data_IF_000260991492
#
_entry.id   IF_000260991492
#
_cell.length_a   1.000
_cell.length_b   1.000
_cell.length_c   1.000
_cell.angle_alpha   90.00
_cell.angle_beta   90.00
_cell.angle_gamma   90.00
#
_symmetry.space_group_name_H-M   'P 1'
#
loop_
_entity.id
_entity.type
_entity.pdbx_description
1 polymer ?
#
# COMPACT_ATOMS: atom_id res chain seq x y z
N UNK A 1 3.55 24.05 20.93
CA UNK A 1 2.47 24.72 19.91
C UNK A 1 2.24 23.11 18.93
N UNK A 2 1.65 22.41 18.72
CA UNK A 2 2.63 20.87 17.57
C UNK A 2 2.10 21.37 16.41
N UNK A 3 3.32 21.32 15.65
CA UNK A 3 3.13 21.72 14.25
C UNK A 3 2.62 20.41 13.44
N UNK A 4 1.45 20.58 13.00
CA UNK A 4 0.54 19.33 12.60
C UNK A 4 0.97 19.04 10.59
N UNK A 5 1.40 20.21 10.35
CA UNK A 5 1.68 20.13 9.04
C UNK A 5 3.34 19.40 8.79
N UNK A 6 4.44 19.48 10.39
CA UNK A 6 4.95 17.92 10.02
C UNK A 6 4.87 16.70 10.57
N UNK A 7 3.66 16.66 11.65
CA UNK A 7 3.54 15.91 12.08
C UNK A 7 3.28 14.37 11.40
N UNK A 8 4.36 13.46 11.65
CA UNK A 8 4.34 12.03 10.97
C UNK A 8 3.36 11.55 11.18
N UNK A 9 2.75 10.79 10.33
CA UNK A 9 1.48 9.99 10.15
C UNK A 9 1.66 8.54 11.31
N UNK A 10 0.68 8.36 11.89
CA UNK A 10 0.97 7.30 12.85
C UNK A 10 0.92 5.73 12.11
N UNK A 11 1.49 4.79 12.18
CA UNK A 11 2.12 4.07 11.84
C UNK A 11 0.92 2.58 12.15
N UNK A 12 0.43 1.72 11.36
CA UNK A 12 -0.41 0.83 11.80
C UNK A 12 -0.01 -0.56 11.27
N UNK A 13 -0.42 -1.49 12.48
CA UNK A 13 0.00 -3.03 12.38
C UNK A 13 -0.20 -3.73 10.95
N UNK A 14 0.13 -5.08 10.41
CA UNK A 14 0.26 -5.60 9.11
C UNK A 14 0.74 -6.66 9.93
N UNK A 15 -0.56 -8.15 9.46
CA UNK A 15 -0.17 -9.13 9.48
C UNK A 15 1.11 -9.51 8.58
N UNK A 16 2.09 -10.17 9.51
CA UNK A 16 3.48 -10.67 8.48
C UNK A 16 3.04 -11.82 7.24
N UNK A 17 3.59 -11.60 6.03
CA UNK A 17 2.67 -12.10 5.40
C UNK A 17 3.62 -13.42 5.31
N UNK A 18 4.44 -14.22 5.85
CA UNK A 18 4.75 -15.69 6.01
C UNK A 18 3.99 -15.95 7.30
N UNK A 19 2.58 -15.21 8.06
CA UNK A 19 1.83 -15.49 9.03
C UNK A 19 0.65 -16.45 8.73
N UNK A 20 0.65 -18.23 8.54
CA UNK A 20 -0.06 -19.24 8.02
C UNK A 20 -1.83 -18.47 7.98
N UNK A 21 -2.40 -18.90 7.26
CA UNK A 21 -4.45 -18.60 7.65
C UNK A 21 -4.71 -18.62 8.59
N UNK A 22 -4.24 -20.08 9.28
CA UNK A 22 -4.82 -20.49 10.45
C UNK A 22 -4.36 -19.78 11.76
N UNK A 23 -2.86 -18.89 11.52
CA UNK A 23 -2.69 -18.12 12.46
C UNK A 23 -3.36 -17.08 12.80
N UNK A 24 -3.84 -16.35 11.22
CA UNK A 24 -4.37 -15.39 10.95
C UNK A 24 -5.75 -14.73 11.70
N UNK A 25 -6.35 -16.23 10.95
CA UNK A 25 -7.66 -16.78 11.38
C UNK A 25 -7.86 -16.43 13.01
N UNK A 26 -7.01 -16.88 14.01
CA UNK A 26 -7.26 -17.30 15.22
C UNK A 26 -6.66 -16.08 15.82
N UNK A 27 -5.84 -15.42 15.27
CA UNK A 27 -5.61 -13.87 15.95
C UNK A 27 -6.69 -13.00 15.50
N UNK A 28 -7.46 -13.14 14.72
CA UNK A 28 -8.79 -12.13 14.20
C UNK A 28 -9.80 -12.91 15.23
N UNK A 29 -10.21 -13.88 15.56
CA UNK A 29 -10.62 -14.38 16.81
C UNK A 29 -10.35 -14.36 18.17
N UNK A 30 -9.31 -14.35 18.52
CA UNK A 30 -8.75 -13.19 19.55
C UNK A 30 -9.25 -12.20 19.21
N UNK A 31 -9.46 -10.81 18.89
CA UNK A 31 -9.50 -9.34 18.58
C UNK A 31 -11.56 -9.88 18.73
N UNK A 32 -12.16 -10.80 17.88
CA UNK A 32 -13.46 -10.58 18.08
C UNK A 32 -14.11 -11.01 19.90
N UNK A 33 -13.24 -12.22 20.11
CA UNK A 33 -13.50 -12.18 21.84
C UNK A 33 -13.35 -11.81 22.24
N UNK A 34 -12.59 -10.47 22.24
CA UNK A 34 -12.33 -9.13 23.10
C UNK A 34 -13.13 -8.15 23.17
N UNK A 35 -13.82 -8.22 22.08
CA UNK A 35 -15.11 -7.22 21.94
C UNK A 35 -14.43 -5.77 22.10
N UNK A 36 -12.95 -5.69 21.75
CA UNK A 36 -12.37 -4.35 22.16
C UNK A 36 -12.09 -3.47 21.02
N UNK A 37 -12.50 -4.08 19.57
CA UNK A 37 -12.43 -3.58 18.59
C UNK A 37 -13.54 -3.09 17.79
N UNK A 38 -13.35 -1.82 16.88
CA UNK A 38 -14.26 -1.82 15.84
C UNK A 38 -13.22 -1.59 14.72
N UNK A 39 -14.09 -2.02 13.37
CA UNK A 39 -13.43 -2.10 12.11
C UNK A 39 -14.24 -1.40 10.88
N UNK A 40 -13.61 -0.52 10.14
CA UNK A 40 -14.05 -0.20 8.90
C UNK A 40 -13.55 -0.29 7.33
N UNK A 41 -14.10 -0.06 6.91
CA UNK A 41 -13.69 -0.64 5.01
C UNK A 41 -12.40 0.19 5.41
N UNK A 42 -11.35 -0.72 4.61
CA UNK A 42 -10.43 -0.14 3.77
C UNK A 42 -10.67 0.13 2.03
N UNK A 43 -10.46 1.69 2.22
CA UNK A 43 -10.69 2.69 0.95
C UNK A 43 -9.38 1.98 0.06
N UNK A 44 -9.27 1.94 -1.33
CA UNK A 44 -7.95 1.87 -2.00
C UNK A 44 -7.89 3.00 -2.63
N UNK A 45 -6.82 3.89 -1.72
CA UNK A 45 -6.90 5.52 -2.94
C UNK A 45 -5.84 5.78 -2.13
N UNK A 46 -5.29 7.39 -2.15
CA UNK A 46 -4.17 7.72 -1.03
C UNK A 46 -4.48 8.35 -0.10
N UNK A 47 -3.69 8.13 1.00
CA UNK A 47 -4.07 8.60 2.50
C UNK A 47 -3.56 9.94 2.49
N UNK A 48 -4.32 11.12 3.15
CA UNK A 48 -4.51 12.15 3.60
C UNK A 48 -5.07 12.51 5.02
N UNK A 49 -4.25 13.84 4.85
CA UNK A 49 -4.64 14.70 6.10
C UNK A 49 -4.49 16.29 5.83
N UNK A 50 -5.95 16.50 5.95
CA UNK A 50 -6.41 18.01 6.32
C UNK A 50 -6.35 18.70 7.20
N UNK A 51 -4.92 19.80 7.29
CA UNK A 51 -4.63 20.37 8.50
C UNK A 51 -4.71 21.86 7.81
N UNK A 52 -6.14 22.50 8.85
CA UNK A 52 -7.18 23.69 8.85
C UNK A 52 -6.31 24.90 9.91
N UNK A 53 -5.43 25.98 9.80
CA UNK A 53 -5.67 26.65 10.75
C UNK A 53 -5.89 28.02 10.66
N UNK A 54 -5.92 29.48 10.75
CA UNK A 54 -5.83 30.58 10.75
C UNK A 54 -5.21 30.96 9.57
N UNK A 55 -3.60 30.75 10.04
CA UNK A 55 -2.84 31.13 8.85
C UNK A 55 -2.66 30.37 7.57
N UNK A 56 -3.19 29.03 7.53
CA UNK A 56 -2.72 27.88 6.70
C UNK A 56 -3.80 26.67 6.42
N UNK A 57 -3.86 26.27 5.61
CA UNK A 57 -4.42 25.30 5.15
C UNK A 57 -4.34 24.11 3.87
N UNK A 58 -4.08 22.99 3.94
CA UNK A 58 -3.02 22.20 3.33
C UNK A 58 -4.00 20.99 3.43
N UNK A 59 -4.02 20.20 2.04
CA UNK A 59 -4.47 18.92 2.68
C UNK A 59 -2.85 17.86 1.86
N UNK A 60 -2.45 17.02 2.68
CA UNK A 60 -1.29 16.73 2.56
C UNK A 60 -1.14 15.23 2.44
N UNK A 61 -0.80 14.48 1.96
CA UNK A 61 -0.37 13.05 1.06
C UNK A 61 1.31 12.43 2.60
N UNK A 62 1.05 11.11 2.39
CA UNK A 62 1.85 10.55 3.31
C UNK A 62 3.19 10.70 2.61
N UNK A 63 3.57 10.71 1.37
CA UNK A 63 4.96 11.07 0.66
C UNK A 63 5.23 12.35 0.87
N UNK A 64 6.62 12.38 1.61
CA UNK A 64 7.28 13.30 1.57
C UNK A 64 8.18 13.72 0.06
N UNK A 65 8.49 15.06 -0.01
CA UNK A 65 8.43 15.60 -1.31
C UNK A 65 10.18 15.58 -1.43
N UNK A 66 10.78 15.05 -2.58
CA UNK A 66 12.56 14.81 -2.23
C UNK A 66 13.18 16.83 -2.50
N UNK A 67 12.02 17.31 -2.99
CA UNK A 67 12.58 18.80 -3.67
C UNK A 67 12.44 19.87 -2.10
N UNK A 68 11.02 19.88 -1.76
CA UNK A 68 11.22 20.32 -0.60
C UNK A 68 10.93 19.85 1.44
N UNK A 69 11.14 18.55 1.03
CA UNK A 69 11.14 17.86 2.24
C UNK A 69 10.44 17.91 3.25
N UNK A 70 9.13 18.67 2.57
CA UNK A 70 7.99 18.51 3.46
C UNK A 70 6.61 17.74 2.92
N UNK A 71 5.96 17.16 3.45
CA UNK A 71 4.72 16.09 2.75
C UNK A 71 4.06 17.10 1.55
N UNK A 72 3.83 15.90 0.91
CA UNK A 72 3.64 16.71 -0.71
C UNK A 72 1.73 17.21 -0.36
N UNK A 73 1.35 18.36 -1.04
CA UNK A 73 0.19 18.42 -0.94
C UNK A 73 -0.46 18.89 -2.45
N UNK A 74 -1.63 18.60 -2.07
CA UNK A 74 -2.54 18.15 -2.89
C UNK A 74 -4.29 18.98 -3.04
N UNK A 75 -4.25 19.87 -2.65
CA UNK A 75 -5.72 20.62 -2.35
C UNK A 75 -5.56 21.06 -3.85
N UNK A 76 -5.17 21.89 -4.29
CA UNK A 76 -4.95 22.17 -5.63
C UNK A 76 -5.87 21.49 -6.75
N UNK A 77 -5.33 19.93 -6.49
CA UNK A 77 -5.93 19.26 -7.23
C UNK A 77 -6.72 18.05 -7.16
N UNK A 78 -7.41 18.66 -6.10
CA UNK A 78 -9.51 17.86 -5.56
C UNK A 78 -10.15 19.05 -5.85
N UNK A 79 -11.42 18.83 -6.45
CA UNK A 79 -12.48 19.77 -6.60
C UNK A 79 -13.40 19.40 -4.99
N UNK A 80 -12.75 19.12 -4.33
CA UNK A 80 -13.73 19.25 -2.68
C UNK A 80 -12.86 20.07 -1.61
N UNK A 81 -11.99 20.32 -1.97
CA UNK A 81 -11.09 21.43 -0.68
C UNK A 81 -11.40 22.33 -0.81
N UNK A 82 -12.41 22.87 -1.31
CA UNK A 82 -13.25 24.90 -0.65
C UNK A 82 -13.85 24.53 0.58
N UNK A 83 -15.07 23.40 0.25
CA UNK A 83 -16.10 22.82 0.83
C UNK A 83 -15.49 22.00 2.73
N UNK A 84 -14.60 21.98 2.15
CA UNK A 84 -13.86 20.94 3.41
C UNK A 84 -12.83 22.37 4.37
N UNK A 85 -12.61 23.33 3.44
CA UNK A 85 -12.46 24.35 4.65
C UNK A 85 -13.22 25.45 5.01
N UNK A 86 -13.97 25.51 4.60
CA UNK A 86 -15.07 26.64 4.70
C UNK A 86 -15.87 26.62 6.33
N UNK A 87 -16.35 25.44 6.63
CA UNK A 87 -16.84 25.27 7.80
C UNK A 87 -15.85 25.33 9.00
N UNK A 88 -14.29 26.00 9.14
CA UNK A 88 -13.50 25.39 10.23
C UNK A 88 -12.67 27.04 10.51
N UNK A 89 -13.10 27.47 11.48
CA UNK A 89 -11.90 28.86 11.63
C UNK A 89 -11.20 28.30 12.56
N UNK A 90 -10.93 27.46 13.08
CA UNK A 90 -9.90 27.17 14.14
C UNK A 90 -8.89 25.84 13.68
N UNK A 91 -7.95 25.62 14.31
CA UNK A 91 -7.26 24.33 14.19
C UNK A 91 -7.96 23.52 14.08
N UNK A 92 -8.07 22.89 12.78
CA UNK A 92 -8.84 21.26 12.60
C UNK A 92 -7.83 20.73 12.24
N UNK A 93 -7.47 19.32 12.40
CA UNK A 93 -7.02 17.74 12.17
C UNK A 93 -7.62 16.53 11.47
N UNK A 94 -7.91 16.67 10.05
CA UNK A 94 -8.73 15.10 9.49
C UNK A 94 -7.95 14.22 8.77
N UNK A 95 -8.34 12.78 9.08
CA UNK A 95 -7.59 11.97 8.41
C UNK A 95 -9.05 11.73 7.37
N UNK A 96 -8.28 10.93 6.16
CA UNK A 96 -9.04 10.52 5.23
C UNK A 96 -8.50 9.70 4.64
N UNK A 97 -9.26 9.20 3.41
CA UNK A 97 -8.70 8.92 2.11
C UNK A 97 -9.09 9.15 1.08
N UNK A 98 -8.10 9.96 0.07
CA UNK A 98 -8.63 10.33 -1.18
C UNK A 98 -8.46 9.43 -2.02
N UNK A 99 -10.11 8.77 -2.62
CA UNK A 99 -10.07 8.09 -3.60
C UNK A 99 -11.01 8.14 -4.62
N UNK A 100 -11.02 7.13 -5.97
CA UNK A 100 -11.70 6.65 -6.89
C UNK A 100 -12.71 6.23 -6.92
N UNK A 101 -14.57 6.39 -6.96
CA UNK A 101 -14.86 5.75 -7.43
C UNK A 101 -14.79 4.47 -8.62
N UNK A 102 -14.92 3.59 -7.77
CA UNK A 102 -14.72 2.16 -9.05
C UNK A 102 -13.02 2.09 -9.97
N UNK A 103 -12.52 3.10 -8.95
CA UNK A 103 -10.65 2.98 -8.96
C UNK A 103 -9.93 2.17 -8.07
N UNK A 104 -8.96 2.23 -8.24
CA UNK A 104 -7.50 1.78 -7.58
C UNK A 104 -6.75 2.64 -7.25
N UNK A 105 -5.63 2.72 -6.32
CA UNK A 105 -4.64 3.37 -5.69
C UNK A 105 -3.71 3.85 -7.13
N UNK A 106 -3.56 3.33 -7.81
CA UNK A 106 -3.14 3.48 -9.16
C UNK A 106 -3.74 4.73 -9.86
N UNK A 107 -4.96 4.71 -10.16
CA UNK A 107 -5.75 5.42 -10.80
C UNK A 107 -5.43 6.99 -10.38
N UNK A 108 -6.27 6.92 -8.50
CA UNK A 108 -5.73 8.10 -7.80
C UNK A 108 -4.34 8.91 -8.22
N UNK A 109 -3.47 8.13 -8.45
CA UNK A 109 -2.18 8.18 -8.12
C UNK A 109 -1.45 8.99 -9.39
N UNK A 110 -2.35 8.37 -10.50
CA UNK A 110 -2.25 8.62 -11.73
C UNK A 110 -3.12 10.47 -12.18
N UNK A 111 -3.72 10.67 -11.15
CA UNK A 111 -4.66 11.95 -11.16
C UNK A 111 -3.55 12.58 -10.09
N UNK A 112 -3.43 12.72 -8.72
CA UNK A 112 -2.61 13.30 -7.95
C UNK A 112 -1.15 13.73 -8.51
N UNK A 113 -0.47 13.27 -9.25
CA UNK A 113 0.58 13.12 -9.84
C UNK A 113 0.57 14.03 -10.80
N UNK A 114 -0.26 14.61 -11.33
CA UNK A 114 -0.34 15.33 -12.06
C UNK A 114 -0.16 17.23 -12.08
N UNK A 115 0.14 18.36 -12.39
CA UNK A 115 -0.12 19.75 -12.57
C UNK A 115 -1.65 19.68 -12.36
N UNK A 116 -1.99 20.27 -11.29
CA UNK A 116 -3.38 20.95 -11.10
C UNK A 116 -3.90 21.16 -12.27
N UNK A 117 -4.15 21.76 -12.93
CA UNK A 117 -5.24 21.93 -14.24
C UNK A 117 -5.24 20.63 -15.22
N UNK A 118 -4.22 19.66 -15.06
CA UNK A 118 -4.95 18.48 -15.26
C UNK A 118 -5.25 17.34 -14.72
N UNK A 119 -4.55 17.46 -13.41
CA UNK A 119 -5.73 16.79 -12.29
C UNK A 119 -6.95 16.76 -12.22
N UNK A 120 -7.36 18.45 -12.45
CA UNK A 120 -8.51 19.11 -12.35
C UNK A 120 -9.63 18.22 -14.00
N UNK A 121 -8.86 18.72 -14.78
CA UNK A 121 -9.52 18.32 -16.18
C UNK A 121 -9.72 16.89 -16.46
N UNK A 122 -8.99 15.54 -15.36
CA UNK A 122 -9.55 14.12 -15.57
C UNK A 122 -10.13 14.11 -14.19
N UNK A 123 -10.93 14.87 -13.42
CA UNK A 123 -11.64 14.86 -12.27
C UNK A 123 -13.31 15.11 -12.77
N UNK A 124 -13.42 15.83 -14.51
CA UNK A 124 -14.71 16.37 -14.83
C UNK A 124 -16.00 15.20 -14.78
N UNK A 125 -15.67 14.17 -15.03
CA UNK A 125 -16.63 12.68 -15.34
C UNK A 125 -16.74 12.21 -13.74
N UNK A 126 -15.51 11.53 -13.24
CA UNK A 126 -15.31 11.08 -11.98
C UNK A 126 -14.54 11.92 -11.38
N UNK A 127 -15.11 12.65 -10.36
CA UNK A 127 -14.40 13.36 -9.23
C UNK A 127 -13.78 12.50 -8.01
N UNK A 128 -12.42 12.74 -7.93
CA UNK A 128 -11.86 12.22 -6.34
C UNK A 128 -13.19 12.63 -5.59
N UNK A 129 -13.20 11.83 -4.27
CA UNK A 129 -13.72 11.53 -3.08
C UNK A 129 -13.08 11.20 -2.57
N UNK A 130 -13.49 11.71 -1.19
CA UNK A 130 -12.94 11.54 0.69
C UNK A 130 -13.62 10.90 1.21
N UNK A 131 -13.02 9.79 2.12
CA UNK A 131 -13.48 9.52 3.13
C UNK A 131 -12.81 9.83 4.35
N UNK A 132 -13.61 10.34 5.15
CA UNK A 132 -12.60 10.73 6.64
C UNK A 132 -13.10 9.55 7.44
N UNK A 133 -11.55 8.86 8.43
CA UNK A 133 -11.48 8.15 9.14
C UNK A 133 -10.88 7.78 10.42
N UNK A 134 -10.34 9.19 10.88
CA UNK A 134 -10.19 9.54 12.05
C UNK A 134 -10.04 11.19 12.22
N UNK A 135 -10.34 12.16 13.63
CA UNK A 135 -10.19 13.45 13.76
C UNK A 135 -9.15 13.34 15.12
N UNK A 136 -8.03 14.20 14.38
CA UNK A 136 -7.34 14.09 15.54
C UNK A 136 -6.77 15.91 16.11
N UNK A 137 -7.76 16.83 15.86
CA UNK A 137 -7.79 18.06 16.16
C UNK A 137 -9.37 18.76 15.82
N UNK A 138 -10.17 19.19 16.21
CA UNK A 138 -11.35 19.44 16.28
C UNK A 138 -11.79 21.42 16.96
N UNK A 139 -11.88 22.33 16.22
CA UNK A 139 -11.89 23.68 16.53
C UNK A 139 -11.06 24.15 17.44
N UNK A 140 -9.62 23.58 17.56
CA UNK A 140 -8.66 23.60 18.44
C UNK A 140 -8.52 23.14 19.38
N UNK A 141 -9.65 21.94 19.54
CA UNK A 141 -8.87 20.99 20.93
C UNK A 141 -8.57 19.74 20.49
N UNK A 142 -7.53 19.05 20.67
CA UNK A 142 -6.51 17.79 20.25
C UNK A 142 -6.97 17.13 20.73
N UNK A 143 -7.13 15.83 20.48
CA UNK A 143 -8.14 14.79 20.41
C UNK A 143 -7.50 13.43 20.36
N UNK A 144 -5.32 13.60 19.93
CA UNK A 144 -4.82 12.50 19.90
C UNK A 144 -4.70 11.78 20.86
N UNK A 145 -5.06 12.55 22.65
CA UNK A 145 -4.70 11.47 23.49
C UNK A 145 -6.29 10.83 23.60
N UNK A 146 -7.34 11.26 23.08
CA UNK A 146 -8.76 10.13 23.56
C UNK A 146 -8.77 8.88 22.89
N UNK A 147 -9.70 8.15 23.20
CA UNK A 147 -9.79 6.96 22.44
C UNK A 147 -10.21 7.05 21.31
N UNK A 148 -10.15 6.56 20.72
CA UNK A 148 -10.28 5.91 19.12
C UNK A 148 -11.70 6.23 18.44
N UNK A 149 -12.55 5.32 19.39
CA UNK A 149 -14.23 5.47 19.27
C UNK A 149 -14.83 6.86 19.71
N UNK A 150 -14.24 7.54 20.88
CA UNK A 150 -14.64 8.89 21.23
C UNK A 150 -14.30 9.72 19.70
N UNK A 151 -12.87 9.79 19.15
CA UNK A 151 -12.41 10.42 18.23
C UNK A 151 -13.67 10.63 16.65
N UNK A 152 -13.94 8.84 16.53
CA UNK A 152 -14.62 9.13 15.26
C UNK A 152 -16.21 9.52 15.66
N UNK A 153 -16.42 9.37 16.33
CA UNK A 153 -17.98 9.58 16.79
C UNK A 153 -17.92 11.19 16.39
N UNK A 154 -17.13 12.27 16.29
CA UNK A 154 -17.19 13.34 15.81
C UNK A 154 -17.26 13.51 14.04
N UNK A 155 -17.20 12.33 13.66
CA UNK A 155 -16.65 12.03 11.88
C UNK A 155 -18.37 12.87 11.52
N UNK A 156 -19.29 12.22 11.72
CA UNK A 156 -20.65 12.28 11.55
C UNK A 156 -21.18 14.12 11.67
N UNK A 157 -20.84 14.75 12.83
CA UNK A 157 -20.55 16.32 12.72
C UNK A 157 -19.67 16.64 11.85
N UNK A 158 -18.34 16.57 11.73
CA UNK A 158 -17.64 17.09 10.94
C UNK A 158 -17.87 16.94 9.40
N UNK A 159 -17.89 15.59 8.58
CA UNK A 159 -19.40 15.50 7.80
C UNK A 159 -20.23 16.19 6.67
N UNK A 160 -21.20 16.49 8.10
CA UNK A 160 -22.24 17.60 8.22
C UNK A 160 -21.61 18.87 7.98
N UNK A 161 -20.72 19.04 8.74
CA UNK A 161 -20.63 20.93 8.73
C UNK A 161 -19.95 21.30 7.21
N UNK A 162 -19.51 20.07 6.69
CA UNK A 162 -18.40 20.40 5.37
C UNK A 162 -19.44 20.06 4.02
N UNK A 163 -21.04 19.30 4.20
CA UNK A 163 -21.77 19.10 3.66
C UNK A 163 -21.47 18.97 2.21
N UNK A 164 -20.35 18.17 1.41
CA UNK A 164 -20.12 18.39 0.15
C UNK A 164 -20.41 16.66 -0.04
N UNK A 165 -21.04 16.82 -1.67
CA UNK A 165 -21.63 15.01 -2.03
C UNK A 165 -20.30 14.79 -2.36
N UNK A 166 -19.05 15.13 -2.25
CA UNK A 166 -17.74 14.31 -2.36
C UNK A 166 -16.82 13.59 -1.05
N UNK A 167 -17.45 14.14 -0.11
CA UNK A 167 -16.80 14.25 1.24
C UNK A 167 -18.06 13.24 2.04
N UNK A 168 -17.33 12.04 2.41
CA UNK A 168 -18.00 11.09 3.52
C UNK A 168 -17.38 10.60 4.92
N UNK A 169 -17.95 10.01 5.68
CA UNK A 169 -17.58 8.85 6.39
C UNK A 169 -17.20 7.46 6.44
N UNK A 170 -15.95 6.95 7.10
CA UNK A 170 -15.77 5.53 7.04
C UNK A 170 -17.15 5.53 8.16
N UNK A 171 -17.93 3.84 7.81
CA UNK A 171 -18.59 3.58 8.89
C UNK A 171 -17.59 2.49 9.54
N UNK A 172 -17.89 2.62 10.69
CA UNK A 172 -17.45 1.60 11.46
C UNK A 172 -18.72 0.61 12.21
N UNK A 173 -18.22 -0.62 12.60
CA UNK A 173 -18.87 -1.61 12.93
C UNK A 173 -17.97 -2.41 14.15
N UNK A 174 -18.58 -2.73 15.24
CA UNK A 174 -18.55 -3.85 15.84
C UNK A 174 -17.42 -4.85 15.34
N UNK A 175 -16.22 -5.57 15.34
CA UNK A 175 -15.57 -6.53 15.09
C UNK A 175 -16.21 -7.88 16.23
N UNK A 176 -17.47 -8.39 15.55
CA UNK A 176 -18.43 -9.27 17.10
C UNK A 176 -18.44 -10.60 15.66
N UNK A 177 -19.08 -11.67 16.04
CA UNK A 177 -19.47 -12.55 15.02
C UNK A 177 -19.68 -12.60 14.05
N UNK A 178 -19.96 -11.90 13.21
CA UNK A 178 -20.50 -11.44 12.18
C UNK A 178 -19.40 -10.74 11.58
N UNK A 179 -17.89 -10.35 12.04
CA UNK A 179 -17.22 -9.65 11.17
C UNK A 179 -16.68 -10.36 9.72
N UNK A 180 -16.83 -11.75 10.08
CA UNK A 180 -16.14 -12.50 8.48
C UNK A 180 -17.42 -12.33 7.63
N UNK A 181 -18.46 -12.63 8.21
CA UNK A 181 -19.67 -12.20 6.54
C UNK A 181 -19.43 -10.51 6.16
N UNK A 182 -19.41 -9.79 7.30
CA UNK A 182 -19.17 -8.66 6.58
C UNK A 182 -17.72 -8.34 5.92
N UNK A 183 -16.59 -8.88 6.44
CA UNK A 183 -15.25 -8.85 5.58
C UNK A 183 -15.83 -9.91 4.20
N UNK A 184 -16.54 -10.45 3.98
CA UNK A 184 -17.01 -11.05 2.47
C UNK A 184 -18.02 -10.15 1.89
N UNK A 185 -18.79 -9.69 2.31
CA UNK A 185 -19.50 -8.56 1.54
C UNK A 185 -18.44 -7.07 0.85
N UNK A 186 -17.49 -6.97 2.01
CA UNK A 186 -16.41 -5.90 1.63
C UNK A 186 -16.03 -5.93 0.41
N UNK A 187 -15.23 -7.60 0.28
CA UNK A 187 -14.76 -8.25 -0.84
C UNK A 187 -15.64 -8.29 -1.70
N UNK A 188 -16.64 -9.02 -1.94
CA UNK A 188 -17.98 -9.11 -3.05
C UNK A 188 -18.01 -7.63 -3.80
N UNK A 189 -18.15 -6.47 -3.16
CA UNK A 189 -18.21 -5.42 -3.37
C UNK A 189 -16.59 -4.58 -3.85
N UNK A 190 -15.82 -5.53 -4.61
CA UNK A 190 -14.73 -5.29 -4.52
C UNK A 190 -13.91 -4.51 -3.59
N UNK A 191 -13.73 -4.46 -2.44
CA UNK A 191 -13.39 -3.90 -1.53
C UNK A 191 -11.49 -4.72 -1.34
N UNK A 192 -10.61 -3.64 -0.59
CA UNK A 192 -9.06 -4.18 -0.54
C UNK A 192 -9.25 -4.84 1.02
N UNK A 193 -10.35 -4.38 1.82
CA UNK A 193 -10.45 -5.06 3.66
C UNK A 193 -11.09 -4.24 3.92
N UNK A 194 -10.50 -4.32 5.29
CA UNK A 194 -10.86 -3.57 6.34
C UNK A 194 -9.11 -2.78 7.38
N UNK A 195 -9.62 -1.99 8.13
CA UNK A 195 -8.84 -1.82 8.98
C UNK A 195 -9.32 -1.71 10.65
N UNK A 196 -9.43 -2.94 11.14
CA UNK A 196 -10.05 -2.69 12.43
C UNK A 196 -8.49 -1.98 13.99
N UNK A 197 -9.16 -1.03 14.77
CA UNK A 197 -9.39 -0.11 15.56
C UNK A 197 -9.65 -0.80 16.99
N UNK A 198 -8.51 -0.73 18.18
CA UNK A 198 -9.01 -1.08 19.34
C UNK A 198 -9.72 0.21 19.89
N UNK A 199 -10.82 0.25 20.64
CA UNK A 199 -11.69 1.63 20.60
C UNK A 199 -10.86 2.33 21.75
N UNK A 200 -9.73 2.18 23.02
CA UNK A 200 -9.53 2.70 23.31
C UNK A 200 -8.06 3.14 23.01
N UNK A 201 -7.73 2.95 21.75
CA UNK A 201 -6.45 3.12 21.32
C UNK A 201 -5.99 4.84 20.91
N UNK A 202 -4.83 5.04 21.44
CA UNK A 202 -5.10 6.96 21.31
C UNK A 202 -3.82 6.71 19.78
N UNK A 203 -3.90 7.97 19.08
CA UNK A 203 -3.03 8.60 18.03
C UNK A 203 -1.71 8.78 18.37
N UNK A 204 -0.86 8.10 17.93
CA UNK A 204 0.64 8.11 18.55
C UNK A 204 1.40 8.70 16.85
N UNK A 205 1.69 10.08 16.86
CA UNK A 205 2.37 10.44 15.52
C UNK A 205 4.09 9.58 15.23
N UNK A 206 4.25 8.88 14.15
CA UNK A 206 4.99 8.58 13.89
C UNK A 206 5.76 7.15 14.12
N UNK A 207 4.31 6.68 15.16
CA UNK A 207 4.73 4.96 16.07
C UNK A 207 3.82 4.89 15.63
N UNK A 208 3.80 3.41 16.02
CA UNK A 208 2.65 2.29 16.34
C UNK A 208 1.93 2.88 17.58
N UNK A 209 0.97 2.27 17.33
CA UNK A 209 0.16 2.17 19.07
C UNK A 209 1.19 1.44 20.09
N UNK A 210 1.08 1.77 21.19
CA UNK A 210 2.22 1.22 22.61
C UNK A 210 1.48 -0.12 22.65
N UNK A 211 0.16 -0.84 22.16
CA UNK A 211 0.05 -2.23 22.52
C UNK A 211 0.26 -2.71 20.58
N UNK A 212 0.56 -4.03 21.03
CA UNK A 212 0.29 -4.86 19.30
C UNK A 212 -0.93 -5.25 18.98
N UNK A 213 -1.13 -4.58 17.77
CA UNK A 213 -2.60 -4.99 17.29
C UNK A 213 -3.63 -3.83 17.34
N UNK A 214 -3.22 -2.83 18.14
CA UNK A 214 -3.95 -1.46 18.47
C UNK A 214 -4.55 -1.01 16.99
N UNK A 215 -3.90 -1.06 16.12
CA UNK A 215 -4.85 -0.73 14.63
C UNK A 215 -4.29 -1.75 13.80
N UNK A 216 -4.93 -2.44 12.66
CA UNK A 216 -4.67 -3.77 12.36
C UNK A 216 -5.17 -3.96 10.65
N UNK A 217 -4.62 -3.94 9.92
CA UNK A 217 -4.76 -3.89 8.09
C UNK A 217 -5.10 -5.57 8.25
N UNK A 218 -6.37 -5.70 7.74
CA UNK A 218 -6.74 -6.80 7.47
C UNK A 218 -7.18 -6.94 6.20
N UNK A 219 -6.33 -7.12 5.02
CA UNK A 219 -6.74 -7.56 3.90
C UNK A 219 -6.97 -8.54 3.26
N UNK A 220 -8.07 -8.81 1.75
CA UNK A 220 -8.24 -9.82 1.53
C UNK A 220 -7.02 -10.68 0.73
N UNK A 221 -6.64 -11.70 1.49
CA UNK A 221 -5.21 -12.27 0.57
C UNK A 221 -6.10 -13.15 -0.49
N UNK A 222 -5.54 -13.98 -1.51
CA UNK A 222 -5.85 -15.00 -2.10
C UNK A 222 -5.42 -16.12 -1.35
N UNK A 223 -6.49 -17.15 -0.92
CA UNK A 223 -6.78 -17.72 -0.01
C UNK A 223 -5.98 -19.14 -0.65
N UNK A 224 -6.35 -18.70 -1.95
CA UNK A 224 -5.20 -19.97 -2.90
C UNK A 224 -4.52 -19.91 -3.00
N UNK A 225 -3.07 -20.29 -3.17
CA UNK A 225 -2.26 -20.67 -4.47
C UNK A 225 -2.01 -20.26 -5.72
N UNK A 226 -1.61 -19.21 -6.60
CA UNK A 226 -1.90 -19.49 -7.87
C UNK A 226 -0.64 -19.82 -8.76
N UNK A 227 -1.12 -21.02 -8.88
CA UNK A 227 -0.01 -21.71 -10.02
C UNK A 227 0.07 -20.54 -11.39
N UNK A 228 1.45 -20.10 -11.74
CA UNK A 228 1.74 -19.79 -12.67
C UNK A 228 3.70 -20.38 -13.08
N UNK A 229 4.09 -19.87 -14.52
CA UNK A 229 5.24 -20.24 -14.46
C UNK A 229 6.35 -18.82 -15.17
N UNK A 230 7.41 -19.32 -14.89
CA UNK A 230 8.42 -18.19 -14.79
C UNK A 230 8.54 -18.05 -16.08
N UNK A 231 8.68 -16.91 -17.16
CA UNK A 231 8.59 -16.53 -18.31
C UNK A 231 10.38 -15.30 -18.58
N UNK A 232 10.28 -15.03 -17.47
CA UNK A 232 11.68 -14.10 -17.45
C UNK A 232 12.23 -13.86 -16.06
N UNK A 233 13.45 -13.55 -16.41
CA UNK A 233 14.13 -13.06 -15.14
C UNK A 233 14.62 -11.57 -15.19
N UNK A 234 14.30 -10.86 -14.05
CA UNK A 234 14.41 -9.22 -14.42
C UNK A 234 15.44 -9.01 -13.34
N UNK A 235 16.91 -8.47 -14.32
CA UNK A 235 17.87 -8.01 -13.25
C UNK A 235 17.58 -7.01 -11.80
N UNK A 236 18.69 -7.54 -11.14
CA UNK A 236 18.55 -6.00 -10.03
C UNK A 236 18.78 -5.02 -10.35
N UNK A 237 18.11 -3.82 -9.84
CA UNK A 237 18.40 -2.69 -9.68
C UNK A 237 19.99 -2.47 -9.44
N UNK A 238 20.66 -1.73 -10.22
CA UNK A 238 21.96 -1.15 -10.30
C UNK A 238 22.06 -0.17 -8.49
N UNK A 239 21.36 0.87 -8.88
CA UNK A 239 21.63 2.13 -7.83
C UNK A 239 20.97 1.70 -6.69
N UNK A 240 21.57 1.64 -5.12
CA UNK A 240 20.75 1.62 -4.09
C UNK A 240 20.42 3.10 -3.56
N UNK A 241 19.00 3.27 -3.38
CA UNK A 241 18.23 4.26 -2.69
C UNK A 241 17.44 4.12 -0.88
N UNK A 242 18.34 3.44 -0.47
CA UNK A 242 17.60 3.28 0.72
C UNK A 242 17.70 4.46 2.06
N UNK A 243 17.67 4.24 2.87
CA UNK A 243 17.52 5.41 3.95
C UNK A 243 18.63 5.19 4.98
N UNK A 244 19.59 4.39 4.88
CA UNK A 244 20.63 3.72 5.18
C UNK A 244 21.86 4.31 4.64
N UNK A 245 21.87 5.06 4.08
CA UNK A 245 22.85 5.42 2.95
C UNK A 245 24.56 5.74 3.94
N UNK A 246 24.48 5.84 4.96
CA UNK A 246 25.43 6.63 5.95
C UNK A 246 25.82 5.10 6.10
N UNK A 247 25.76 4.00 6.44
CA UNK A 247 26.49 2.71 7.46
C UNK A 247 26.13 1.65 5.57
N UNK A 248 25.81 2.20 4.31
CA UNK A 248 25.44 1.20 3.72
C UNK A 248 27.20 0.46 3.03
N UNK A 249 27.59 -0.50 2.80
CA UNK A 249 28.71 -1.10 2.39
C UNK A 249 28.97 -1.75 0.82
N UNK A 250 27.90 -1.78 0.00
CA UNK A 250 28.11 -2.16 -1.02
C UNK A 250 28.09 -0.73 -2.03
N UNK A 251 29.63 -0.59 -3.13
CA UNK A 251 29.76 0.44 -4.09
C UNK A 251 30.34 0.01 -4.86
N UNK A 252 29.94 1.14 -6.29
CA UNK A 252 30.71 0.50 -7.24
C UNK A 252 31.41 1.69 -7.93
N UNK A 253 33.04 1.91 -7.98
CA UNK A 253 33.39 2.71 -8.45
C UNK A 253 33.31 2.95 -9.79
N UNK A 254 32.45 4.06 -10.24
CA UNK A 254 31.82 5.04 -11.85
C UNK A 254 33.04 4.11 -12.92
N UNK A 255 34.43 5.01 -12.41
CA UNK A 255 35.02 4.93 -13.09
C UNK A 255 35.75 3.52 -13.66
N UNK A 256 36.14 2.61 -12.73
CA UNK A 256 36.76 1.30 -13.16
C UNK A 256 35.62 0.36 -13.47
N UNK A 257 34.17 0.16 -12.75
CA UNK A 257 33.58 -0.76 -12.73
C UNK A 257 33.42 -1.34 -11.60
N UNK A 258 34.36 -1.48 -10.40
CA UNK A 258 34.71 -2.38 -9.67
C UNK A 258 33.99 -2.46 -8.28
N UNK A 259 33.41 -3.54 -7.95
CA UNK A 259 32.56 -3.36 -7.09
C UNK A 259 32.96 -3.37 -5.59
N UNK A 260 33.28 -3.01 -4.88
CA UNK A 260 33.74 -2.80 -3.43
C UNK A 260 32.62 -2.40 -2.20
N UNK A 261 33.60 -3.32 -0.72
CA UNK A 261 32.32 -3.19 -0.07
C UNK A 261 33.56 -2.65 1.17
N UNK A 262 32.82 -1.76 2.00
CA UNK A 262 33.05 -0.75 2.60
C UNK A 262 32.35 0.90 3.19
N UNK A 263 32.78 2.03 3.40
CA UNK A 263 32.52 2.95 3.73
C UNK A 263 32.96 3.89 2.41
N UNK A 264 32.07 4.45 1.47
CA UNK A 264 32.51 5.24 1.02
C UNK A 264 31.54 6.41 0.93
N UNK A 265 30.54 6.72 1.44
CA UNK A 265 29.33 7.61 1.59
C UNK A 265 29.68 9.28 1.59
N UNK A 266 30.71 9.65 2.23
CA UNK A 266 31.97 10.40 1.76
C UNK A 266 32.15 11.10 0.88
N UNK A 267 32.78 10.55 0.32
CA UNK A 267 33.24 10.26 -1.23
C UNK A 267 32.03 10.75 -2.50
N UNK A 268 31.06 9.44 -2.00
CA UNK A 268 29.72 9.63 -2.77
C UNK A 268 29.18 11.10 -2.27
N UNK A 269 28.96 11.82 -0.99
CA UNK A 269 28.39 12.75 -0.88
C UNK A 269 29.07 14.14 -1.48
N UNK A 270 30.54 13.90 -1.43
CA UNK A 270 31.44 15.01 -2.24
C UNK A 270 31.23 15.18 -3.81
N UNK A 271 30.85 14.19 -4.21
CA UNK A 271 30.44 14.15 -5.95
C UNK A 271 31.59 13.22 -6.16
N UNK A 272 32.30 12.72 -5.58
CA UNK A 272 33.38 10.78 -6.15
C UNK A 272 32.89 9.88 -6.80
N UNK A 273 33.58 9.34 -7.36
CA UNK A 273 33.30 8.33 -8.40
C UNK A 273 32.40 6.80 -7.83
N UNK A 274 32.04 7.21 -6.76
CA UNK A 274 31.57 5.60 -5.81
C UNK A 274 29.83 6.16 -6.17
N UNK A 275 29.16 5.15 -6.16
CA UNK A 275 27.99 5.07 -6.04
C UNK A 275 27.41 3.60 -5.13
N UNK A 276 26.43 4.08 -4.35
CA UNK A 276 25.90 2.85 -3.79
C UNK A 276 25.03 1.50 -4.88
N UNK A 277 25.50 0.53 -4.70
CA UNK A 277 24.64 -0.09 -5.11
C UNK A 277 24.02 -1.48 -4.41
N UNK A 278 22.71 -1.73 -5.29
CA UNK A 278 21.80 -3.02 -4.29
C UNK A 278 22.86 -4.38 -4.27
N UNK A 279 22.34 -5.36 -3.20
CA UNK A 279 22.79 -6.62 -3.01
C UNK A 279 22.84 -7.17 -4.16
N UNK A 280 21.84 -7.43 -4.80
CA UNK A 280 21.36 -7.95 -5.83
C UNK A 280 22.12 -8.18 -7.06
N UNK A 281 22.54 -6.41 -7.57
CA UNK A 281 23.32 -6.04 -8.68
C UNK A 281 25.02 -6.09 -8.09
N UNK A 282 25.45 -6.08 -6.89
CA UNK A 282 26.84 -6.41 -6.02
C UNK A 282 27.09 -8.41 -6.72
N UNK A 283 26.00 -8.87 -6.28
CA UNK A 283 26.13 -10.14 -6.62
C UNK A 283 25.72 -10.83 -8.36
N UNK A 284 25.66 -10.05 -8.65
CA UNK A 284 24.68 -10.86 -10.15
C UNK A 284 23.84 -11.13 -10.19
N UNK A 285 22.96 -11.13 -8.54
CA UNK A 285 21.83 -11.55 -9.01
C UNK A 285 20.39 -11.03 -9.45
N UNK A 286 19.79 -11.52 -9.66
CA UNK A 286 18.42 -11.12 -9.81
C UNK A 286 17.84 -10.47 -9.24
N UNK A 287 16.87 -9.58 -9.65
CA UNK A 287 15.87 -8.84 -8.83
C UNK A 287 14.33 -9.23 -8.36
N UNK A 288 13.87 -9.82 -9.09
CA UNK A 288 13.04 -10.65 -9.91
C UNK A 288 12.94 -11.64 -11.18
N UNK A 289 11.41 -12.74 -10.79
CA UNK A 289 10.93 -13.38 -11.79
C UNK A 289 9.78 -12.65 -12.72
N UNK A 290 9.27 -13.02 -14.17
CA UNK A 290 8.34 -12.64 -14.59
C UNK A 290 7.80 -14.02 -14.50
N UNK A 291 6.51 -14.03 -14.27
CA UNK A 291 5.73 -15.15 -14.43
C UNK A 291 4.61 -14.52 -15.12
N UNK A 292 4.03 -15.57 -15.86
CA UNK A 292 3.14 -16.47 -16.84
C UNK A 292 1.96 -17.11 -16.38
N UNK A 293 0.74 -16.91 -16.79
CA UNK A 293 0.13 -17.92 -17.13
C UNK A 293 -1.29 -18.19 -18.56
N UNK A 294 -1.52 -19.31 -19.03
CA UNK A 294 -2.32 -19.62 -20.38
C UNK A 294 -3.40 -18.78 -20.21
N UNK A 295 -4.14 -18.63 -21.30
CA UNK A 295 -5.67 -18.79 -21.60
C UNK A 295 -6.18 -19.21 -22.00
N UNK A 296 -7.57 -19.10 -22.15
CA UNK A 296 -8.42 -20.49 -23.01
C UNK A 296 -7.80 -20.78 -23.59
N UNK A 297 -7.14 -19.63 -24.80
CA UNK A 297 -6.63 -19.99 -26.23
C UNK A 297 -5.26 -21.02 -26.30
N UNK A 298 -4.84 -20.90 -25.00
CA UNK A 298 -3.38 -21.50 -25.02
C UNK A 298 -2.23 -19.94 -25.00
N UNK A 299 -2.42 -18.70 -25.26
CA UNK A 299 -1.65 -17.53 -25.12
C UNK A 299 -1.47 -17.37 -23.92
N UNK A 300 -0.01 -17.22 -23.66
CA UNK A 300 0.58 -16.78 -22.95
C UNK A 300 0.11 -15.27 -22.05
N UNK A 301 -0.19 -15.13 -20.95
CA UNK A 301 -0.85 -13.94 -20.65
C UNK A 301 0.27 -13.57 -18.91
N UNK A 302 1.19 -12.16 -19.61
CA UNK A 302 2.08 -12.06 -18.10
C UNK A 302 0.88 -11.64 -17.03
N UNK A 303 1.36 -12.06 -15.81
CA UNK A 303 0.53 -11.66 -14.77
C UNK A 303 1.10 -11.01 -13.70
N UNK A 304 2.36 -11.45 -13.16
CA UNK A 304 3.07 -9.96 -12.41
C UNK A 304 4.67 -10.48 -12.68
N UNK A 305 5.28 -9.60 -11.53
CA UNK A 305 6.85 -10.00 -11.28
C UNK A 305 6.68 -9.89 -10.12
N UNK A 306 7.57 -11.11 -9.45
CA UNK A 306 7.72 -11.27 -7.77
C UNK A 306 9.00 -10.99 -7.67
N UNK A 307 9.35 -10.66 -6.59
CA UNK A 307 10.89 -9.97 -5.86
C UNK A 307 10.59 -10.94 -4.45
N UNK A 308 11.55 -10.37 -3.84
CA UNK A 308 11.66 -11.23 -2.48
C UNK A 308 12.58 -12.61 -2.54
N UNK A 309 12.49 -12.78 -3.71
CA UNK A 309 13.47 -14.42 -3.69
C UNK A 309 14.68 -14.77 -2.70
N UNK A 310 14.72 -15.74 -2.56
CA UNK A 310 15.68 -16.28 -1.36
C UNK A 310 17.20 -16.00 -2.09
N UNK A 311 18.15 -16.04 -1.30
CA UNK A 311 19.37 -16.04 -2.08
C UNK A 311 20.19 -17.03 -2.96
N UNK A 312 19.92 -18.29 -1.89
CA UNK A 312 19.98 -19.52 -2.99
C UNK A 312 19.15 -19.49 -4.54
N UNK A 313 17.79 -19.59 -4.41
CA UNK A 313 17.00 -19.26 -5.93
C UNK A 313 17.79 -18.08 -6.81
N UNK A 314 18.03 -16.81 -5.67
CA UNK A 314 18.72 -15.89 -7.03
C UNK A 314 19.76 -16.68 -7.27
N UNK A 315 21.05 -17.07 -6.39
CA UNK A 315 22.24 -18.14 -6.99
C UNK A 315 21.53 -18.79 -8.29
N UNK A 316 20.63 -20.11 -8.14
CA UNK A 316 20.69 -20.64 -9.02
C UNK A 316 19.65 -20.06 -10.47
N UNK A 317 18.96 -18.98 -10.49
CA UNK A 317 18.47 -18.55 -11.36
C UNK A 317 19.68 -17.78 -12.12
N UNK A 318 20.74 -17.17 -11.74
CA UNK A 318 22.23 -16.72 -12.03
C UNK A 318 22.69 -17.87 -13.02
N UNK A 319 23.17 -18.90 -12.44
CA UNK A 319 24.12 -19.50 -12.60
C UNK A 319 23.40 -20.60 -13.99
N UNK A 320 21.91 -20.93 -13.69
CA UNK A 320 21.44 -21.66 -14.58
C UNK A 320 20.05 -21.19 -15.17
N UNK A 321 19.91 -19.92 -15.63
CA UNK A 321 18.79 -19.44 -16.02
C UNK A 321 17.53 -19.98 -17.22
N UNK A 322 18.35 -20.81 -17.93
CA UNK A 322 17.67 -21.70 -19.03
C UNK A 322 16.80 -22.42 -18.36
N UNK A 323 17.30 -23.23 -17.21
CA UNK A 323 16.33 -24.43 -16.33
C UNK A 323 14.98 -23.82 -15.55
N UNK A 324 15.31 -22.36 -15.35
CA UNK A 324 13.80 -21.81 -14.96
C UNK A 324 12.99 -21.49 -15.93
N UNK A 325 13.26 -20.87 -16.92
CA UNK A 325 12.46 -20.66 -18.04
C UNK A 325 11.32 -21.55 -18.23
N UNK A 326 9.89 -21.03 -18.21
CA UNK A 326 8.88 -22.50 -18.33
C UNK A 326 8.47 -23.42 -17.07
N UNK A 327 9.64 -23.07 -15.62
CA UNK A 327 9.14 -23.67 -14.53
C UNK A 327 8.00 -23.54 -13.82
N UNK A 328 7.44 -24.28 -13.76
CA UNK A 328 6.14 -23.75 -12.55
C UNK A 328 6.61 -23.55 -11.32
N UNK A 329 5.56 -22.35 -10.78
CA UNK A 329 5.64 -21.78 -9.45
C UNK A 329 4.46 -21.49 -8.81
N UNK A 330 4.53 -21.80 -7.49
CA UNK A 330 2.84 -21.04 -6.88
C UNK A 330 3.29 -19.91 -6.65
N UNK A 331 2.50 -18.66 -6.37
CA UNK A 331 2.68 -17.66 -5.74
C UNK A 331 1.42 -17.08 -5.09
N UNK A 332 1.33 -16.56 -4.00
CA UNK A 332 0.32 -15.43 -3.34
C UNK A 332 0.61 -14.10 -3.71
N UNK A 333 -0.63 -13.73 -3.17
CA UNK A 333 -0.50 -11.75 -3.61
C UNK A 333 -1.96 -11.79 -3.42
N UNK A 334 -2.34 -10.33 -3.40
CA UNK A 334 -3.67 -9.50 -3.48
C UNK A 334 -3.73 -9.38 -5.41
N UNK A 335 -5.05 -10.50 -5.15
CA UNK A 335 -5.02 -10.64 -6.81
C UNK A 335 -6.13 -9.02 -7.24
N UNK A 336 -5.73 -7.84 -7.58
CA UNK A 336 -6.39 -6.73 -8.32
C UNK A 336 -7.16 -7.03 -9.62
N UNK A 337 -8.32 -7.28 -9.89
CA UNK A 337 -9.07 -7.31 -10.88
C UNK A 337 -9.41 -6.36 -11.13
N UNK A 338 -9.45 -5.07 -11.80
CA UNK A 338 -9.84 -4.04 -12.58
C UNK A 338 -11.00 -4.60 -12.77
N UNK A 339 -12.38 -3.19 -12.82
CA UNK A 339 -13.58 -4.07 -13.27
C UNK A 339 -14.02 -4.08 -15.09
N UNK A 340 -12.73 -3.97 -15.49
CA UNK A 340 -12.29 -4.27 -17.16
C UNK A 340 -11.49 -5.87 -17.25
N UNK A 341 -11.48 -6.64 -16.18
CA UNK A 341 -11.09 -7.88 -16.48
C UNK A 341 -11.44 -8.91 -17.35
N UNK A 342 -11.17 -9.18 -18.76
CA UNK A 342 -11.84 -10.05 -19.50
C UNK A 342 -11.32 -11.34 -19.33
N UNK A 343 -11.79 -12.38 -20.50
CA UNK A 343 -11.86 -13.66 -20.82
C UNK A 343 -10.25 -13.63 -20.84
N UNK A 344 -9.55 -13.12 -21.40
CA UNK A 344 -8.26 -12.96 -22.29
C UNK A 344 -7.31 -12.26 -21.24
N UNK A 345 -7.68 -12.04 -19.89
CA UNK A 345 -6.75 -11.48 -18.74
C UNK A 345 -6.61 -10.48 -18.52
N UNK A 346 -6.88 -9.72 -19.69
CA UNK A 346 -6.46 -8.16 -19.56
C UNK A 346 -7.27 -7.62 -18.57
N UNK A 347 -6.23 -6.83 -17.77
CA UNK A 347 -6.86 -5.84 -16.48
C UNK A 347 -6.38 -7.12 -14.95
N UNK A 348 -6.24 -8.03 -15.05
CA UNK A 348 -5.71 -8.81 -13.83
C UNK A 348 -4.39 -8.55 -13.73
N UNK A 349 -3.90 -8.13 -12.27
CA UNK A 349 -2.78 -8.05 -11.42
C UNK A 349 -2.81 -8.37 -10.42
N UNK A 350 -0.92 -8.53 -10.00
CA UNK A 350 -1.20 -9.25 -8.49
C UNK A 350 -0.46 -8.34 -7.65
N UNK A 351 -0.82 -7.47 -6.85
CA UNK A 351 0.15 -6.99 -5.78
C UNK A 351 0.89 -7.76 -5.15
N UNK A 352 1.59 -7.20 -4.76
CA UNK A 352 2.69 -7.87 -3.78
C UNK A 352 2.92 -9.27 -3.14
N UNK A 353 2.96 -9.96 -4.96
CA UNK A 353 3.49 -11.42 -5.15
C UNK A 353 4.74 -11.58 -4.41
N UNK A 354 4.28 -12.96 -3.74
CA UNK A 354 5.26 -14.00 -2.78
C UNK A 354 5.38 -15.17 -3.68
N UNK A 355 6.66 -15.65 -3.91
CA UNK A 355 6.81 -17.10 -4.28
C UNK A 355 6.87 -17.68 -3.13
N UNK A 356 6.10 -18.57 -3.27
CA UNK A 356 5.98 -19.89 -2.31
C UNK A 356 6.19 -20.62 -2.24
N UNK A 357 6.34 -21.58 -3.34
CA UNK A 357 7.31 -22.63 -3.84
C UNK A 357 7.57 -23.21 -5.17
N UNK A 358 8.40 -23.80 -5.92
CA UNK A 358 8.83 -24.17 -7.16
C UNK A 358 8.00 -25.86 -6.69
N UNK A 359 7.20 -25.60 -8.24
CA UNK A 359 6.58 -27.12 -8.71
C UNK A 359 7.10 -27.72 -10.15
N UNK A 360 8.58 -27.33 -10.10
CA UNK A 360 9.38 -28.22 -11.39
C UNK A 360 8.93 -30.15 -11.24
N UNK A 361 8.51 -30.58 -10.38
CA UNK A 361 8.48 -31.97 -10.75
C UNK A 361 6.48 -32.49 -9.96
N UNK A 362 6.23 -31.20 -10.22
CA UNK A 362 4.87 -31.27 -9.52
C UNK A 362 3.29 -31.17 -10.53
N UNK A 363 3.68 -29.66 -11.14
CA UNK A 363 3.00 -29.65 -11.97
C UNK A 363 3.35 -29.36 -13.92
N UNK A 364 2.53 -29.56 -14.43
CA UNK A 364 3.13 -29.04 -15.85
C UNK A 364 2.80 -27.65 -15.71
N UNK A 365 3.34 -26.56 -16.79
CA UNK A 365 3.21 -25.45 -17.36
C UNK A 365 1.95 -25.17 -17.87
N UNK A 366 1.42 -26.39 -19.04
CA UNK A 366 0.17 -26.19 -19.10
C UNK A 366 -0.69 -25.94 -18.06
N UNK A 367 -0.89 -26.51 -16.92
CA UNK A 367 -1.57 -26.81 -16.26
C UNK A 367 -1.86 -25.19 -15.20
N UNK A 368 -0.89 -23.79 -15.86
CA UNK A 368 -1.29 -22.80 -15.05
C UNK A 368 -1.87 -22.32 -15.81
N UNK A 369 -3.08 -22.12 -15.25
CA UNK A 369 -4.69 -21.24 -16.42
C UNK A 369 -4.98 -20.34 -15.47
N UNK A 370 -5.45 -19.16 -16.59
CA UNK A 370 -6.25 -18.15 -15.93
C UNK A 370 -7.68 -18.79 -15.64
N UNK A 371 -8.09 -19.71 -15.72
CA UNK A 371 -9.30 -19.92 -15.60
C UNK A 371 -8.95 -20.75 -13.87
N UNK A 372 -8.28 -21.22 -13.65
CA UNK A 372 -8.03 -21.33 -12.10
C UNK A 372 -7.56 -20.33 -11.36
N UNK A 373 -7.55 -19.40 -11.89
CA UNK A 373 -7.43 -17.47 -10.93
C UNK A 373 -8.78 -16.84 -10.54
N UNK A 374 -9.71 -17.31 -11.83
CA UNK A 374 -10.59 -16.54 -11.98
C UNK A 374 -11.96 -16.99 -11.41
N UNK A 375 -11.98 -18.17 -11.04
CA UNK A 375 -12.51 -19.65 -10.01
C UNK A 375 -12.34 -19.32 -8.52
#
# INVERSE_FOLDING_TARGET
>A
MTDYFSMEPMRYWSMPATTSADARKLKLQQMIDSEDYLFGRKYDGNWSRAVITKERQALQTRGISTVTKTYGEIQDKVTFWEDVCAPFSDTTVILGEVFLPDGIDKDVGSILRCLAPKAMARQKDNPLKWRIFDILVLDGIDMMDWPFEERISHISEVVGRINSPLVYGVEYYEMDNNFFDKMGEIFAAGGEGCVCYRKDCKYIPGKRGPHAWDTVKVKQEISSEIDAFITGIVPGERVYTGKDLGTWQLWENQRSGEKLVGSYFGEYQTGGAYIPITKNYFNNWPGAIQVSVYDNNKNEVPLCKVSGLTEEFKTSLRDEPQRWIGCPVSISGMMVSSAKADSEGNGISIRHPLLKRIRENDISKEDCTLAKILN
#
